data_IF_218337378135
#
_entry.id   IF_218337378135
#
_cell.length_a   1.000
_cell.length_b   1.000
_cell.length_c   1.000
_cell.angle_alpha   90.00
_cell.angle_beta   90.00
_cell.angle_gamma   90.00
#
_symmetry.space_group_name_H-M   'P 1'
#
loop_
_entity.id
_entity.type
_entity.pdbx_description
1 polymer ?
#
# COMPACT_ATOMS: atom_id res chain seq x y z
N UNK A 1 -11.44 -13.85 -1.29
CA UNK A 1 -11.71 -12.08 -1.70
C UNK A 1 -9.89 -11.83 -2.02
N UNK A 2 -9.79 -11.82 -3.08
CA UNK A 2 -8.32 -10.91 -3.26
C UNK A 2 -8.91 -9.33 -3.32
N UNK A 3 -7.55 -8.87 -2.69
CA UNK A 3 -8.30 -6.98 -2.96
C UNK A 3 -7.82 -6.78 -4.51
N UNK A 4 -8.45 -6.09 -5.27
CA UNK A 4 -8.25 -5.74 -6.46
C UNK A 4 -6.99 -5.16 -7.06
N UNK A 5 -6.39 -5.79 -7.95
CA UNK A 5 -5.28 -5.32 -8.36
C UNK A 5 -4.83 -3.65 -8.30
N UNK A 6 -5.91 -2.58 -8.73
CA UNK A 6 -6.15 -1.49 -8.91
C UNK A 6 -5.64 -0.94 -7.14
N UNK A 7 -6.55 -1.59 -6.50
CA UNK A 7 -6.24 -0.91 -4.70
C UNK A 7 -4.66 -1.20 -4.89
N UNK A 8 -3.78 -2.53 -4.95
CA UNK A 8 -2.90 -2.72 -4.47
C UNK A 8 -1.94 -1.72 -5.50
N UNK A 9 -1.84 -1.51 -6.92
CA UNK A 9 -1.40 -0.71 -7.59
C UNK A 9 -1.33 0.56 -7.10
N UNK A 10 -2.22 1.48 -6.71
CA UNK A 10 -2.66 2.77 -6.40
C UNK A 10 -2.06 2.81 -4.92
N UNK A 11 -2.18 1.84 -4.07
CA UNK A 11 -1.33 2.13 -2.58
C UNK A 11 0.53 1.81 -2.68
N UNK A 12 1.02 0.85 -4.18
CA UNK A 12 2.11 0.96 -4.82
C UNK A 12 2.51 2.18 -4.87
N UNK A 13 1.67 3.03 -5.71
CA UNK A 13 1.79 4.44 -6.27
C UNK A 13 2.17 5.45 -5.52
N UNK A 14 1.32 5.31 -4.43
CA UNK A 14 1.44 6.43 -2.97
C UNK A 14 2.82 5.80 -2.12
N UNK A 15 2.97 4.52 -1.56
CA UNK A 15 4.29 4.33 -1.07
C UNK A 15 5.92 4.38 -2.24
N UNK A 16 5.74 4.57 -3.57
CA UNK A 16 6.80 4.82 -4.38
C UNK A 16 6.94 6.50 -4.03
N UNK A 17 8.70 6.86 -4.38
CA UNK A 17 9.17 8.04 -4.27
C UNK A 17 8.08 9.00 -5.78
N UNK A 18 7.59 10.11 -5.68
CA UNK A 18 8.48 11.03 -4.70
C UNK A 18 7.53 11.81 -3.86
N UNK A 19 6.41 11.24 -3.50
CA UNK A 19 5.46 11.47 -2.27
C UNK A 19 5.40 9.85 -1.15
N UNK A 20 6.55 9.48 -0.67
CA UNK A 20 7.09 8.05 0.16
C UNK A 20 5.90 8.19 1.43
N UNK A 21 4.67 7.90 1.15
CA UNK A 21 3.66 8.08 2.32
C UNK A 21 3.79 7.19 3.32
N UNK A 22 3.37 7.07 5.00
CA UNK A 22 3.80 6.26 5.75
C UNK A 22 2.77 5.00 5.16
N UNK A 23 3.26 3.65 5.35
CA UNK A 23 2.26 2.55 5.69
C UNK A 23 0.86 3.05 6.42
N UNK A 24 0.73 3.51 7.70
CA UNK A 24 -0.22 3.53 8.24
C UNK A 24 -1.10 4.53 8.04
N UNK A 25 -0.87 5.47 7.28
CA UNK A 25 -1.50 6.35 6.83
C UNK A 25 -2.00 6.17 5.54
N UNK A 26 -1.56 5.51 4.42
CA UNK A 26 -2.45 4.71 3.64
C UNK A 26 -3.42 3.52 4.23
N UNK A 27 -2.85 3.08 5.05
CA UNK A 27 -3.88 1.78 5.61
C UNK A 27 -5.05 2.51 6.27
N UNK A 28 -4.63 3.76 6.92
CA UNK A 28 -6.02 4.85 7.42
C UNK A 28 -6.81 4.97 6.40
N UNK A 29 -6.24 5.92 5.60
CA UNK A 29 -6.74 6.39 4.25
C UNK A 29 -7.86 5.30 3.10
N UNK A 30 -7.21 3.89 3.06
CA UNK A 30 -7.64 3.08 2.02
C UNK A 30 -7.92 1.97 2.66
N UNK A 31 -7.88 1.77 4.18
CA UNK A 31 -9.12 1.16 5.08
C UNK A 31 -8.25 -0.24 4.72
N UNK A 32 -6.93 -0.40 5.24
CA UNK A 32 -5.97 -1.88 4.15
C UNK A 32 -5.39 -2.04 5.76
N UNK A 33 -5.01 -3.78 6.09
CA UNK A 33 -4.46 -3.51 7.01
C UNK A 33 -3.00 -3.23 6.95
N UNK A 34 -2.65 -2.78 7.71
CA UNK A 34 -0.97 -2.49 7.80
C UNK A 34 -0.04 -3.72 7.51
N UNK A 35 0.04 -4.85 8.03
CA UNK A 35 0.57 -5.81 7.73
C UNK A 35 0.34 -6.67 6.35
N UNK A 36 -0.64 -6.12 5.59
CA UNK A 36 -0.69 -6.32 4.09
C UNK A 36 0.13 -5.57 3.11
N UNK A 37 0.43 -3.88 3.79
CA UNK A 37 1.08 -2.94 3.05
C UNK A 37 2.50 -3.34 3.26
N UNK A 38 2.62 -3.90 4.36
CA UNK A 38 4.65 -4.27 4.84
C UNK A 38 4.13 -5.47 4.17
N UNK A 39 3.57 -6.50 3.50
CA UNK A 39 4.12 -7.24 2.47
C UNK A 39 4.18 -6.96 0.99
N UNK A 40 2.95 -5.83 1.19
CA UNK A 40 3.39 -5.49 -0.71
C UNK A 40 4.86 -4.41 -0.75
N UNK A 41 5.33 -3.74 0.26
CA UNK A 41 6.50 -2.81 0.01
C UNK A 41 7.87 -4.19 -0.02
N UNK A 42 7.77 -5.00 1.07
CA UNK A 42 8.74 -6.41 1.05
C UNK A 42 8.49 -7.12 -0.69
N UNK A 43 7.30 -6.88 -0.94
CA UNK A 43 7.38 -7.68 -2.54
C UNK A 43 7.31 -6.70 -3.56
N UNK A 44 7.51 -5.59 -3.27
CA UNK A 44 8.16 -4.33 -4.32
C UNK A 44 9.99 -3.94 -4.11
N UNK A 45 10.03 -4.28 -3.03
CA UNK A 45 11.72 -4.44 -2.84
C UNK A 45 12.61 -5.50 -3.26
#
# INVERSE_FOLDING_TARGET
>A
MGYPRERKEAVLKKMLPPNNKTIPEIAKEEGICEGTLYNWRKAAR
#
